data_IF_244752289368
#
_entry.id   IF_244752289368
#
_cell.length_a   1.000
_cell.length_b   1.000
_cell.length_c   1.000
_cell.angle_alpha   90.00
_cell.angle_beta   90.00
_cell.angle_gamma   90.00
#
_symmetry.space_group_name_H-M   'P 1'
#
loop_
_entity.id
_entity.type
_entity.pdbx_description
1 polymer ?
#
# COMPACT_ATOMS: atom_id res chain seq x y z
N UNK A 1 45.49 -33.32 2.78
CA UNK A 1 44.02 -33.09 3.81
C UNK A 1 43.97 -31.74 3.89
N UNK A 2 43.14 -31.49 3.05
CA UNK A 2 42.51 -29.76 3.16
C UNK A 2 42.13 -29.56 3.80
N UNK A 3 42.26 -28.58 4.48
CA UNK A 3 41.58 -27.44 5.75
C UNK A 3 40.27 -27.10 5.11
N UNK A 4 39.00 -27.29 5.54
CA UNK A 4 37.99 -26.39 4.88
C UNK A 4 37.85 -25.23 5.19
N UNK A 5 38.13 -23.79 5.33
CA UNK A 5 38.63 -22.39 5.19
C UNK A 5 37.11 -22.05 5.41
N UNK A 6 35.67 -22.32 6.43
CA UNK A 6 35.02 -21.43 6.43
C UNK A 6 34.84 -20.43 6.67
N UNK A 7 34.46 -19.53 6.02
CA UNK A 7 34.25 -17.86 6.72
C UNK A 7 32.93 -17.69 7.77
N UNK A 8 33.34 -17.58 8.48
CA UNK A 8 32.25 -17.13 9.69
C UNK A 8 31.37 -15.51 9.52
N UNK A 9 31.98 -14.65 8.73
CA UNK A 9 31.25 -13.87 8.95
C UNK A 9 30.13 -13.88 7.27
N UNK A 10 30.54 -14.86 6.52
CA UNK A 10 29.52 -14.98 5.35
C UNK A 10 28.36 -15.80 6.45
N UNK A 11 29.03 -16.94 7.21
CA UNK A 11 27.98 -17.86 7.97
C UNK A 11 27.15 -16.99 9.18
N UNK A 12 27.62 -15.92 9.37
CA UNK A 12 26.80 -15.64 10.16
C UNK A 12 26.06 -14.22 9.73
N UNK A 13 26.35 -14.02 8.08
CA UNK A 13 25.45 -13.04 7.73
C UNK A 13 24.61 -13.93 6.97
N UNK A 14 24.24 -14.99 6.52
CA UNK A 14 23.28 -16.19 6.11
C UNK A 14 22.39 -16.41 7.65
N UNK A 15 22.97 -16.58 8.35
CA UNK A 15 22.08 -16.42 9.51
C UNK A 15 20.57 -15.69 10.09
N UNK A 16 21.91 -14.31 10.00
CA UNK A 16 21.26 -12.73 10.18
C UNK A 16 20.03 -12.70 9.37
N UNK A 17 20.29 -13.12 7.98
CA UNK A 17 18.63 -12.85 6.77
C UNK A 17 18.11 -14.18 7.15
N UNK A 18 18.60 -15.39 7.49
CA UNK A 18 17.04 -16.47 8.21
C UNK A 18 16.20 -16.08 9.24
N UNK A 19 16.87 -15.08 10.23
CA UNK A 19 16.59 -15.03 11.38
C UNK A 19 15.07 -13.93 10.96
N UNK A 20 15.72 -13.07 9.95
CA UNK A 20 14.96 -11.88 9.57
C UNK A 20 13.37 -12.37 8.79
N UNK A 21 14.22 -12.98 8.02
CA UNK A 21 13.61 -14.01 7.13
C UNK A 21 11.92 -14.59 8.08
N UNK A 22 12.19 -15.42 8.78
CA UNK A 22 11.06 -15.99 9.90
C UNK A 22 11.15 -15.22 10.69
N UNK A 23 10.91 -13.94 11.03
CA UNK A 23 10.47 -13.26 12.16
C UNK A 23 9.34 -12.34 10.80
N UNK A 24 10.09 -12.33 9.58
CA UNK A 24 9.04 -11.82 8.29
C UNK A 24 7.48 -12.47 8.24
N UNK A 25 7.71 -13.71 8.19
CA UNK A 25 7.08 -14.81 8.44
C UNK A 25 6.28 -14.58 9.44
N UNK A 26 6.42 -14.79 10.40
CA UNK A 26 6.07 -14.68 11.92
C UNK A 26 4.69 -13.00 11.78
N UNK A 27 5.97 -12.23 11.58
CA UNK A 27 4.48 -11.06 10.73
C UNK A 27 3.80 -10.88 10.18
N UNK A 28 3.74 -11.72 8.73
CA UNK A 28 3.17 -12.09 8.04
C UNK A 28 1.63 -12.78 8.97
N UNK A 29 1.72 -13.79 9.43
CA UNK A 29 0.84 -14.28 10.00
C UNK A 29 -0.42 -13.66 11.22
N UNK A 30 0.81 -12.98 11.98
CA UNK A 30 0.27 -12.19 13.13
C UNK A 30 -0.32 -10.70 13.14
N UNK A 31 0.16 -10.14 12.03
CA UNK A 31 -0.47 -8.76 11.30
C UNK A 31 -0.80 -8.67 9.99
N UNK A 32 -1.13 -10.41 9.89
CA UNK A 32 -2.14 -9.84 8.00
C UNK A 32 -1.51 -9.80 7.24
N UNK A 33 -0.78 -8.66 7.21
CA UNK A 33 -0.56 -7.82 5.92
C UNK A 33 1.06 -6.78 6.44
N UNK A 34 2.22 -7.17 5.82
CA UNK A 34 3.67 -6.83 5.77
C UNK A 34 3.31 -5.01 5.63
N UNK A 35 4.55 -4.67 6.47
CA UNK A 35 4.26 -3.10 6.35
C UNK A 35 4.75 -2.99 4.45
N UNK A 36 5.81 -3.29 3.97
CA UNK A 36 5.23 -3.27 2.58
C UNK A 36 4.06 -3.36 1.52
N UNK A 37 3.27 -4.46 1.77
CA UNK A 37 2.09 -4.59 1.04
C UNK A 37 1.40 -3.24 1.71
N UNK A 38 1.66 -2.74 3.19
CA UNK A 38 0.39 -1.74 3.60
C UNK A 38 0.76 -0.67 2.62
N UNK A 39 2.29 -0.01 2.56
CA UNK A 39 2.20 0.59 1.95
C UNK A 39 1.96 1.16 0.14
N UNK A 40 2.58 -0.30 -0.54
CA UNK A 40 1.77 -0.77 -1.49
C UNK A 40 0.41 -0.39 -1.98
N UNK A 41 -0.37 -1.11 -0.78
CA UNK A 41 -2.44 -0.75 -1.08
C UNK A 41 -2.46 0.63 -1.18
N UNK A 42 -1.84 1.51 -0.18
CA UNK A 42 -1.77 2.62 0.59
C UNK A 42 -1.52 3.91 -0.87
N UNK A 43 -0.06 3.54 -1.69
CA UNK A 43 0.41 3.97 -2.51
C UNK A 43 -1.11 3.77 -3.86
N UNK A 44 -1.88 2.63 -3.89
CA UNK A 44 -2.00 2.07 -5.22
C UNK A 44 -3.61 2.67 -5.24
N UNK A 45 -4.18 2.65 -3.73
CA UNK A 45 -5.78 3.69 -2.93
C UNK A 45 -5.26 5.21 -3.36
N UNK A 46 -4.39 5.87 -3.01
CA UNK A 46 -3.99 7.53 -3.30
C UNK A 46 -3.82 7.48 -4.84
N UNK A 47 -3.42 6.85 -5.68
CA UNK A 47 -3.43 6.69 -6.98
C UNK A 47 -4.64 6.68 -7.73
N UNK A 48 -5.30 5.72 -7.17
CA UNK A 48 -7.13 5.34 -7.81
C UNK A 48 -7.54 6.60 -7.18
N UNK A 49 -7.64 7.25 -6.08
CA UNK A 49 -8.55 8.29 -5.77
C UNK A 49 -8.39 9.31 -6.08
N UNK A 50 -6.90 9.76 -6.70
CA UNK A 50 -6.31 10.99 -7.55
C UNK A 50 -6.68 10.49 -8.83
N UNK A 51 -6.99 10.01 -9.56
CA UNK A 51 -7.25 9.11 -10.26
C UNK A 51 -9.09 9.72 -10.77
N UNK A 52 -9.83 8.99 -9.90
CA UNK A 52 -10.94 9.15 -9.61
C UNK A 52 -11.44 11.03 -9.74
N UNK A 53 -10.40 11.34 -9.10
CA UNK A 53 -10.69 12.85 -8.63
C UNK A 53 -10.45 14.01 -9.57
N UNK A 54 -9.51 13.22 -10.45
CA UNK A 54 -9.28 13.85 -12.03
C UNK A 54 -10.12 13.50 -12.68
N UNK A 55 -11.33 12.46 -12.48
CA UNK A 55 -11.89 12.26 -13.56
C UNK A 55 -13.45 12.84 -13.52
N UNK A 56 -13.41 13.59 -11.97
CA UNK A 56 -14.78 14.05 -11.39
C UNK A 56 -14.70 15.14 -12.49
N UNK A 57 -16.02 15.45 -13.35
CA UNK A 57 -16.28 16.95 -14.00
C UNK A 57 -16.59 17.39 -12.23
N UNK A 58 -15.91 18.96 -12.25
CA UNK A 58 -16.49 19.62 -11.74
C UNK A 58 -17.29 20.43 -11.95
N UNK A 59 -18.72 19.78 -11.54
CA UNK A 59 -20.42 20.19 -12.39
C UNK A 59 -21.51 19.85 -11.94
N UNK A 60 -21.27 19.73 -10.48
CA UNK A 60 -22.96 19.48 -10.08
C UNK A 60 -23.63 20.85 -10.53
N UNK A 61 -23.59 21.48 -11.04
CA UNK A 61 -24.69 22.72 -11.91
C UNK A 61 -25.19 21.61 -13.01
N UNK A 62 -26.46 20.49 -12.72
CA UNK A 62 -27.23 19.49 -14.12
C UNK A 62 -27.60 21.10 -14.38
N UNK A 63 -27.39 22.04 -15.72
CA UNK A 63 -28.31 22.58 -16.22
C UNK A 63 -29.73 21.79 -16.44
N UNK A 64 -30.64 22.22 -15.30
CA UNK A 64 -32.05 21.66 -15.34
C UNK A 64 -32.93 21.89 -14.38
N UNK A 65 -32.42 21.89 -13.02
CA UNK A 65 -32.81 22.52 -12.18
C UNK A 65 -33.63 23.41 -12.15
N UNK A 66 -34.38 24.41 -13.01
CA UNK A 66 -35.18 25.54 -12.44
C UNK A 66 -35.82 25.40 -11.31
N UNK A 67 -35.19 25.91 -10.42
CA UNK A 67 -35.89 26.43 -9.11
C UNK A 67 -36.88 27.43 -9.86
N UNK A 68 -38.33 26.84 -10.26
CA UNK A 68 -39.49 27.74 -10.41
C UNK A 68 -39.40 28.83 -9.35
N UNK A 69 -39.39 30.45 -9.57
CA UNK A 69 -39.52 31.29 -8.47
C UNK A 69 -41.28 31.07 -8.39
N UNK A 70 -42.07 30.30 -6.84
CA UNK A 70 -43.37 30.66 -6.75
C UNK A 70 -43.49 32.35 -6.60
N UNK A 71 -43.80 33.17 -7.59
CA UNK A 71 -44.59 34.53 -7.51
C UNK A 71 -45.93 33.62 -7.24
N UNK A 72 -46.81 33.52 -6.24
CA UNK A 72 -48.14 33.52 -6.41
C UNK A 72 -49.06 33.83 -5.15
N UNK A 73 -49.28 35.26 -5.28
CA UNK A 73 -50.51 35.35 -4.48
C UNK A 73 -50.23 35.83 -2.89
#
# INVERSE_FOLDING_TARGET
MSADIVNLRQARKKKARSDREKQAAENRTTFGRSKAEKQLSQKTETLTSARLDGHKRSGETRPGSTKDPEDGD
#
